data_IF_907813309929
#
_entry.id   IF_907813309929
#
_cell.length_a   1.000
_cell.length_b   1.000
_cell.length_c   1.000
_cell.angle_alpha   90.00
_cell.angle_beta   90.00
_cell.angle_gamma   90.00
#
_symmetry.space_group_name_H-M   'P 1'
#
loop_
_entity.id
_entity.type
_entity.pdbx_description
1 polymer ?
#
# COMPACT_ATOMS: atom_id res chain seq x y z
N UNK A 1 -41.84 12.55 9.36
CA UNK A 1 -40.76 12.83 8.50
C UNK A 1 -39.98 11.96 9.04
N UNK A 2 -39.31 11.58 9.68
CA UNK A 2 -38.31 10.61 10.53
C UNK A 2 -38.45 9.11 10.10
N UNK A 3 -40.14 8.62 10.39
CA UNK A 3 -40.07 7.24 10.66
C UNK A 3 -40.10 7.02 8.90
N UNK A 4 -40.50 8.17 8.27
CA UNK A 4 -40.67 7.59 6.59
C UNK A 4 -39.14 7.65 6.06
N UNK A 5 -38.14 8.56 6.18
CA UNK A 5 -37.13 8.36 5.49
C UNK A 5 -36.40 7.42 5.77
N UNK A 6 -36.47 6.92 7.26
CA UNK A 6 -35.60 5.72 7.90
C UNK A 6 -36.33 4.81 7.32
N UNK A 7 -37.65 4.17 7.02
CA UNK A 7 -38.47 2.94 6.80
C UNK A 7 -38.27 3.33 5.13
N UNK A 8 -37.94 4.05 4.53
CA UNK A 8 -37.47 3.80 2.48
C UNK A 8 -35.98 3.86 2.66
N UNK A 9 -35.06 4.44 3.42
CA UNK A 9 -33.70 4.54 3.71
C UNK A 9 -33.17 3.79 5.23
N UNK A 10 -32.95 2.06 5.18
CA UNK A 10 -32.98 1.90 6.56
C UNK A 10 -31.17 2.09 7.15
N UNK A 11 -30.56 2.09 6.09
CA UNK A 11 -29.33 2.85 5.60
C UNK A 11 -28.83 3.96 5.98
N UNK A 12 -29.67 4.94 6.08
CA UNK A 12 -29.75 5.93 6.18
C UNK A 12 -29.93 7.00 7.32
N UNK A 13 -29.03 7.25 8.56
CA UNK A 13 -29.14 7.27 9.80
C UNK A 13 -28.84 8.32 10.32
N UNK A 14 -29.37 9.34 11.17
CA UNK A 14 -29.31 10.51 11.64
C UNK A 14 -27.38 10.48 13.12
N UNK A 15 -26.52 10.85 12.78
CA UNK A 15 -25.38 10.77 13.14
C UNK A 15 -25.30 11.41 14.43
N UNK A 16 -25.95 12.43 14.74
CA UNK A 16 -25.85 13.02 15.90
C UNK A 16 -27.54 13.20 16.74
N UNK A 17 -27.90 13.62 18.19
CA UNK A 17 -28.95 13.79 18.88
C UNK A 17 -29.99 14.75 17.98
N UNK A 18 -28.67 15.60 17.60
CA UNK A 18 -29.73 16.80 17.16
C UNK A 18 -30.51 16.59 15.72
N UNK A 19 -30.29 15.81 15.08
CA UNK A 19 -30.94 15.48 14.52
C UNK A 19 -30.24 16.31 12.08
N UNK A 20 -29.14 16.69 12.85
CA UNK A 20 -28.65 17.87 11.85
C UNK A 20 -27.65 17.02 10.83
N UNK A 21 -26.89 15.68 11.52
CA UNK A 21 -26.02 14.95 10.93
C UNK A 21 -27.15 13.56 9.95
N UNK A 22 -27.07 12.94 8.86
CA UNK A 22 -27.51 12.12 8.49
C UNK A 22 -26.25 11.47 7.52
N UNK A 23 -26.04 10.44 7.62
CA UNK A 23 -24.99 9.92 6.96
C UNK A 23 -24.59 7.79 7.25
N UNK A 24 -25.34 7.49 6.06
CA UNK A 24 -24.85 6.42 5.66
C UNK A 24 -25.20 5.97 4.33
N UNK A 25 -25.50 5.01 3.51
CA UNK A 25 -26.06 4.74 2.57
C UNK A 25 -27.42 4.57 1.66
N UNK A 26 -27.60 5.35 1.01
CA UNK A 26 -28.82 4.87 -0.27
C UNK A 26 -28.38 3.48 -1.53
N UNK A 27 -29.61 2.77 -1.18
CA UNK A 27 -29.37 1.81 -2.75
C UNK A 27 -30.33 2.08 -3.54
N UNK A 28 -29.45 1.72 -4.64
CA UNK A 28 -30.41 2.40 -6.02
C UNK A 28 -29.49 1.16 -7.24
N UNK A 29 -30.41 0.38 -7.22
CA UNK A 29 -30.50 -0.95 -8.36
C UNK A 29 -29.38 -1.88 -8.15
N UNK A 30 -29.47 -1.96 -6.29
CA UNK A 30 -28.85 -3.08 -5.67
C UNK A 30 -27.18 -2.36 -5.68
N UNK A 31 -26.91 -1.23 -6.17
CA UNK A 31 -25.81 -1.03 -5.35
C UNK A 31 -25.85 0.32 -4.22
N UNK A 32 -24.79 0.13 -3.66
CA UNK A 32 -25.10 1.03 -2.26
C UNK A 32 -23.93 2.30 -2.45
N UNK A 33 -24.93 3.68 -2.65
CA UNK A 33 -23.69 5.02 -2.43
C UNK A 33 -24.32 5.77 -0.71
N UNK A 34 -23.03 5.27 -0.40
CA UNK A 34 -23.01 6.27 0.55
C UNK A 34 -22.55 7.69 0.48
N UNK A 35 -23.41 8.44 1.33
CA UNK A 35 -23.92 9.70 1.51
C UNK A 35 -23.95 10.08 3.00
N UNK A 36 -23.18 11.84 3.07
CA UNK A 36 -23.58 12.45 4.47
C UNK A 36 -24.43 13.84 4.36
N UNK A 37 -25.42 13.92 4.67
CA UNK A 37 -26.16 15.47 4.86
C UNK A 37 -25.99 16.35 6.17
N UNK A 38 -25.74 17.18 6.02
CA UNK A 38 -25.61 18.09 7.11
C UNK A 38 -26.66 19.33 6.62
N UNK A 39 -27.49 19.61 7.98
CA UNK A 39 -28.40 20.55 8.03
C UNK A 39 -27.98 21.92 9.01
N UNK A 40 -28.90 22.56 8.73
CA UNK A 40 -28.56 23.66 9.39
C UNK A 40 -28.96 23.38 10.85
N UNK A 41 -28.66 24.21 12.27
CA UNK A 41 -29.23 24.49 13.66
C UNK A 41 -30.97 24.33 13.33
N UNK A 42 -31.65 24.97 12.53
CA UNK A 42 -32.94 25.01 12.40
C UNK A 42 -33.68 24.06 11.35
N UNK A 43 -33.05 23.14 10.98
CA UNK A 43 -33.45 22.37 10.14
C UNK A 43 -33.43 22.43 8.73
N UNK A 44 -33.68 23.82 8.63
CA UNK A 44 -34.25 24.15 6.91
C UNK A 44 -33.30 24.02 6.04
N UNK A 45 -34.02 23.13 5.29
CA UNK A 45 -33.50 22.74 3.91
C UNK A 45 -32.49 23.89 3.01
N UNK A 46 -33.29 24.77 3.10
CA UNK A 46 -32.81 26.31 2.36
C UNK A 46 -31.97 27.19 2.41
N UNK A 47 -30.98 26.44 3.72
CA UNK A 47 -29.86 26.92 4.30
C UNK A 47 -28.89 25.80 4.40
N UNK A 48 -29.28 24.64 4.08
CA UNK A 48 -28.47 23.49 3.68
C UNK A 48 -26.80 23.85 2.98
N UNK A 49 -25.83 23.33 3.77
CA UNK A 49 -24.07 24.22 3.51
C UNK A 49 -23.74 23.06 2.59
N UNK A 50 -23.99 21.22 3.05
CA UNK A 50 -23.10 20.33 2.96
C UNK A 50 -23.48 19.55 2.51
N UNK A 51 -23.77 19.12 1.52
CA UNK A 51 -23.87 17.09 1.16
C UNK A 51 -22.43 16.88 0.35
N UNK A 52 -22.50 15.26 0.85
CA UNK A 52 -20.94 15.12 0.55
C UNK A 52 -21.32 13.26 0.08
N UNK A 53 -20.83 13.36 -1.64
CA UNK A 53 -20.72 12.07 -1.58
C UNK A 53 -19.55 11.43 -2.14
N UNK A 54 -19.65 9.94 -1.57
CA UNK A 54 -18.27 9.39 -1.51
C UNK A 54 -18.56 8.52 -2.32
N UNK A 55 -18.22 8.52 -3.72
CA UNK A 55 -18.49 8.07 -4.80
C UNK A 55 -17.09 7.69 -5.71
N UNK A 56 -16.76 6.80 -5.63
CA UNK A 56 -15.50 5.91 -6.71
C UNK A 56 -16.05 5.31 -7.28
N UNK A 57 -16.65 5.33 -8.35
CA UNK A 57 -15.94 6.06 -9.71
C UNK A 57 -16.61 7.23 -10.38
N UNK A 58 -17.56 7.53 -9.70
CA UNK A 58 -18.98 8.17 -10.54
C UNK A 58 -18.80 9.81 -10.22
N UNK A 59 -17.98 10.68 -8.98
CA UNK A 59 -17.40 11.72 -8.74
C UNK A 59 -17.75 12.53 -10.17
N UNK A 60 -16.97 12.45 -10.79
CA UNK A 60 -16.72 13.45 -11.93
C UNK A 60 -17.78 13.87 -12.98
N UNK A 61 -18.93 12.68 -13.33
CA UNK A 61 -19.77 12.53 -14.06
C UNK A 61 -21.33 12.99 -13.64
N UNK A 62 -21.53 13.06 -12.17
CA UNK A 62 -22.59 13.40 -11.07
C UNK A 62 -22.32 14.64 -10.97
N UNK A 63 -21.14 15.24 -10.64
CA UNK A 63 -20.75 16.88 -10.19
C UNK A 63 -21.80 17.64 -11.61
N UNK A 64 -21.29 17.23 -12.73
CA UNK A 64 -21.71 17.62 -14.07
C UNK A 64 -22.90 17.85 -14.39
N UNK A 65 -24.03 16.75 -13.64
CA UNK A 65 -25.21 16.65 -13.98
C UNK A 65 -26.19 16.98 -12.70
N UNK A 66 -26.00 16.79 -11.99
CA UNK A 66 -26.57 17.21 -10.85
C UNK A 66 -25.96 17.77 -9.55
N UNK A 67 -26.72 19.15 -9.00
CA UNK A 67 -25.91 20.23 -8.17
C UNK A 67 -26.72 19.33 -6.77
N UNK A 68 -26.09 18.79 -6.18
CA UNK A 68 -27.23 18.32 -4.96
C UNK A 68 -26.84 19.45 -3.88
N UNK A 69 -26.18 20.60 -3.97
CA UNK A 69 -26.38 21.59 -2.77
C UNK A 69 -27.46 22.40 -2.76
N UNK A 70 -27.57 22.72 -4.67
CA UNK A 70 -28.94 23.46 -5.03
C UNK A 70 -30.12 22.83 -4.71
N UNK A 71 -29.64 21.39 -5.33
CA UNK A 71 -31.34 20.37 -5.09
C UNK A 71 -31.67 20.11 -3.97
N UNK A 72 -30.78 19.97 -2.69
CA UNK A 72 -31.46 20.40 -1.37
C UNK A 72 -31.75 21.43 -0.82
N UNK A 73 -31.33 22.46 -1.36
CA UNK A 73 -31.98 23.79 -0.59
C UNK A 73 -33.33 24.23 -1.43
N UNK A 74 -33.78 23.68 -2.97
CA UNK A 74 -35.30 23.47 -3.89
C UNK A 74 -36.33 22.48 -3.01
N UNK A 75 -35.83 21.88 -2.38
CA UNK A 75 -36.26 20.08 -1.80
C UNK A 75 -37.33 20.71 -1.07
N UNK A 76 -38.59 20.13 -0.49
CA UNK A 76 -39.43 20.31 0.12
C UNK A 76 -39.34 19.72 1.34
N UNK A 77 -38.75 18.52 1.49
CA UNK A 77 -38.29 17.95 2.80
C UNK A 77 -37.10 16.89 2.40
N UNK A 78 -36.38 16.30 3.19
CA UNK A 78 -34.99 15.20 3.18
C UNK A 78 -36.07 13.93 1.60
N UNK A 79 -36.99 13.60 2.01
CA UNK A 79 -37.47 12.49 1.75
C UNK A 79 -37.88 12.70 -0.01
N UNK A 80 -38.19 13.83 -0.21
CA UNK A 80 -38.67 14.25 -1.17
C UNK A 80 -36.74 14.47 -2.14
N UNK A 81 -36.21 15.20 -1.45
CA UNK A 81 -34.66 15.00 -1.79
C UNK A 81 -34.16 13.66 -1.74
N UNK A 82 -34.31 12.64 -1.34
CA UNK A 82 -33.27 11.36 -1.44
C UNK A 82 -34.64 10.54 -2.82
N UNK A 83 -35.64 11.02 -2.91
CA UNK A 83 -36.46 10.25 -3.88
C UNK A 83 -35.91 10.71 -5.24
N UNK A 84 -35.99 12.16 -5.15
CA UNK A 84 -35.75 12.70 -6.69
C UNK A 84 -33.89 12.26 -7.10
N UNK A 85 -33.06 12.00 -5.87
CA UNK A 85 -31.68 11.68 -5.75
C UNK A 85 -32.01 10.62 -6.62
N UNK A 86 -32.48 9.18 -5.98
CA UNK A 86 -32.53 8.34 -6.40
C UNK A 86 -33.11 8.18 -7.84
N UNK A 87 -34.05 8.76 -8.45
CA UNK A 87 -34.53 8.94 -9.52
C UNK A 87 -33.56 9.13 -10.48
N UNK A 88 -32.63 10.16 -10.10
CA UNK A 88 -31.64 10.41 -10.89
C UNK A 88 -30.62 10.09 -11.00
N UNK A 89 -30.17 9.24 -9.86
CA UNK A 89 -29.42 8.26 -10.23
C UNK A 89 -30.02 6.84 -10.52
N UNK A 90 -30.69 6.41 -10.53
CA UNK A 90 -31.61 5.62 -12.02
C UNK A 90 -31.57 5.53 -12.89
N UNK A 91 -31.57 6.90 -13.37
CA UNK A 91 -31.36 7.47 -15.17
C UNK A 91 -30.14 7.65 -15.19
N UNK A 92 -29.03 8.15 -14.57
CA UNK A 92 -27.85 7.99 -14.87
C UNK A 92 -27.34 6.24 -14.81
N UNK A 93 -27.75 5.81 -14.23
CA UNK A 93 -27.24 4.01 -14.16
C UNK A 93 -28.13 3.49 -15.25
N UNK A 94 -29.63 3.58 -15.51
CA UNK A 94 -30.50 3.34 -17.39
C UNK A 94 -29.44 3.74 -18.23
N UNK A 95 -29.23 5.10 -18.12
CA UNK A 95 -28.66 5.46 -19.68
C UNK A 95 -26.85 5.13 -19.75
N UNK A 96 -26.55 4.62 -18.40
CA UNK A 96 -25.29 3.56 -19.07
C UNK A 96 -25.93 1.92 -18.73
N UNK A 97 -26.12 1.49 -19.61
CA UNK A 97 -26.08 -0.08 -19.41
C UNK A 97 -24.29 0.19 -19.02
N UNK A 98 -24.02 -0.35 -18.22
CA UNK A 98 -22.57 -1.36 -18.48
C UNK A 98 -22.54 -1.98 -20.11
N UNK A 99 -21.77 -1.10 -20.90
CA UNK A 99 -21.81 -1.45 -22.54
C UNK A 99 -20.86 -1.85 -22.44
N UNK A 100 -20.94 -3.13 -21.87
CA UNK A 100 -20.09 -4.95 -22.14
C UNK A 100 -20.41 -5.00 -23.91
N UNK A 101 -20.06 -3.63 -24.26
CA UNK A 101 -19.81 -3.98 -26.26
C UNK A 101 -19.37 -5.71 -26.13
N UNK A 102 -19.37 -6.34 -26.06
CA UNK A 102 -19.14 -8.22 -26.53
C UNK A 102 -17.97 -7.91 -27.41
N UNK A 103 -16.54 -7.35 -27.54
CA UNK A 103 -15.78 -7.99 -28.71
C UNK A 103 -16.31 -8.31 -29.44
N UNK A 104 -15.95 -8.12 -30.92
CA UNK A 104 -16.41 -8.61 -31.84
C UNK A 104 -15.89 -9.85 -32.14
N UNK A 105 -15.98 -11.24 -32.72
CA UNK A 105 -15.54 -12.45 -32.98
C UNK A 105 -14.72 -12.45 -33.37
N UNK A 106 -13.34 -11.38 -34.20
CA UNK A 106 -12.41 -11.40 -34.60
C UNK A 106 -11.77 -10.79 -33.70
N UNK A 107 -12.09 -10.54 -32.44
CA UNK A 107 -11.16 -10.38 -31.19
C UNK A 107 -10.64 -11.43 -29.93
N UNK A 108 -11.66 -12.00 -30.36
CA UNK A 108 -11.30 -13.55 -29.65
C UNK A 108 -10.74 -14.91 -30.56
N UNK A 109 -11.04 -14.59 -31.77
CA UNK A 109 -9.42 -15.62 -32.68
C UNK A 109 -8.42 -14.68 -32.58
N UNK A 110 -8.11 -13.17 -33.33
CA UNK A 110 -7.22 -12.97 -32.84
C UNK A 110 -5.97 -13.27 -31.32
N UNK A 111 -7.22 -12.61 -30.29
CA UNK A 111 -6.32 -13.44 -28.92
C UNK A 111 -5.80 -14.92 -29.05
N UNK A 112 -6.57 -15.69 -28.93
CA UNK A 112 -6.74 -17.08 -29.59
C UNK A 112 -4.95 -17.19 -30.03
N UNK A 113 -5.13 -17.19 -31.33
CA UNK A 113 -4.00 -16.94 -32.58
C UNK A 113 -2.63 -16.65 -32.02
N UNK A 114 -2.61 -15.42 -31.13
CA UNK A 114 -1.50 -14.85 -30.26
C UNK A 114 -1.31 -15.65 -28.90
N UNK A 115 -2.20 -16.46 -28.34
CA UNK A 115 -1.79 -17.29 -27.62
C UNK A 115 -1.18 -18.46 -27.87
N UNK A 116 -1.87 -18.80 -28.94
CA UNK A 116 -0.72 -20.10 -29.85
C UNK A 116 0.40 -19.87 -30.11
N UNK A 117 0.46 -18.67 -30.27
CA UNK A 117 2.16 -18.48 -30.83
C UNK A 117 2.86 -18.14 -29.80
N UNK A 118 2.42 -17.40 -28.58
CA UNK A 118 2.95 -17.02 -27.38
C UNK A 118 3.30 -18.77 -26.71
N UNK A 119 2.46 -19.91 -26.56
CA UNK A 119 2.29 -20.59 -26.02
C UNK A 119 1.40 -20.99 -24.66
N UNK A 120 0.57 -21.86 -24.69
CA UNK A 120 -0.74 -21.81 -23.52
C UNK A 120 0.23 -22.23 -22.17
N UNK A 121 1.10 -22.70 -22.65
CA UNK A 121 2.21 -22.82 -21.02
C UNK A 121 2.51 -21.95 -20.53
N UNK A 122 2.32 -20.29 -20.62
CA UNK A 122 2.65 -19.31 -20.36
C UNK A 122 1.53 -18.87 -19.40
N UNK A 123 0.50 -19.27 -19.58
CA UNK A 123 -0.99 -18.66 -19.32
C UNK A 123 -1.12 -19.23 -18.09
N UNK A 124 -1.22 -18.61 -16.95
CA UNK A 124 -1.80 -19.28 -15.79
C UNK A 124 -3.17 -19.05 -15.39
N UNK A 125 -3.40 -17.71 -15.68
CA UNK A 125 -5.18 -17.15 -15.94
C UNK A 125 -5.35 -16.51 -16.71
N UNK A 126 -6.73 -16.65 -16.98
CA UNK A 126 -7.73 -15.72 -18.06
C UNK A 126 -9.26 -15.13 -17.31
N UNK A 127 -9.81 -14.30 -17.07
CA UNK A 127 -10.85 -14.06 -17.16
C UNK A 127 -11.93 -14.71 -17.74
N UNK A 128 -12.96 -14.54 -17.34
CA UNK A 128 -14.62 -15.05 -18.41
C UNK A 128 -14.89 -13.78 -19.41
N UNK A 129 -14.21 -12.61 -18.69
CA UNK A 129 -14.46 -11.54 -19.99
C UNK A 129 -13.26 -11.62 -20.95
N UNK A 130 -12.45 -12.18 -21.09
CA UNK A 130 -11.07 -12.63 -21.87
C UNK A 130 -10.32 -10.85 -22.04
N UNK A 131 -10.63 -10.64 -20.96
CA UNK A 131 -9.50 -8.86 -20.60
C UNK A 131 -8.20 -9.11 -19.72
N UNK A 132 -8.39 -10.00 -19.21
CA UNK A 132 -7.57 -9.89 -18.06
C UNK A 132 -6.55 -11.07 -18.50
N UNK A 133 -5.26 -11.34 -18.27
CA UNK A 133 -4.70 -12.40 -18.27
C UNK A 133 -3.41 -12.16 -17.58
N UNK A 134 -3.33 -13.42 -17.08
CA UNK A 134 -1.96 -13.82 -16.26
C UNK A 134 -0.79 -14.49 -16.89
N UNK A 135 0.56 -13.72 -17.34
CA UNK A 135 1.21 -14.68 -18.02
C UNK A 135 2.40 -15.21 -17.50
N UNK A 136 2.90 -16.29 -16.79
CA UNK A 136 4.16 -17.03 -16.41
C UNK A 136 5.33 -16.08 -17.05
N UNK A 137 6.85 -15.94 -16.67
CA UNK A 137 8.12 -15.91 -17.35
C UNK A 137 8.74 -16.32 -16.19
N UNK A 138 10.12 -16.65 -16.45
CA UNK A 138 11.27 -17.09 -15.62
C UNK A 138 12.50 -16.64 -16.11
N UNK A 139 12.93 -16.25 -15.57
CA UNK A 139 14.50 -15.19 -15.73
C UNK A 139 15.57 -16.57 -15.40
N UNK A 140 16.47 -15.74 -15.66
CA UNK A 140 17.84 -16.77 -15.50
C UNK A 140 18.55 -17.33 -14.69
N UNK A 141 17.60 -17.27 -13.69
CA UNK A 141 17.97 -17.48 -12.03
C UNK A 141 17.03 -18.84 -11.99
N UNK A 142 15.77 -18.52 -12.49
CA UNK A 142 14.91 -20.06 -12.43
C UNK A 142 13.74 -19.46 -11.21
N UNK A 143 14.01 -17.60 -11.07
CA UNK A 143 12.59 -17.41 -10.13
C UNK A 143 11.19 -17.13 -11.49
N UNK A 144 10.43 -17.55 -10.55
CA UNK A 144 9.14 -17.33 -11.77
C UNK A 144 8.40 -16.20 -11.16
N UNK A 145 8.24 -15.08 -12.07
CA UNK A 145 7.64 -13.72 -11.98
C UNK A 145 6.45 -14.04 -13.19
N UNK A 146 5.04 -13.10 -12.72
CA UNK A 146 3.91 -13.01 -13.09
C UNK A 146 3.73 -11.57 -13.58
N UNK A 147 3.31 -11.67 -15.08
CA UNK A 147 3.08 -9.95 -15.87
C UNK A 147 1.30 -10.31 -15.89
N UNK A 148 0.97 -9.56 -15.00
CA UNK A 148 -0.75 -9.20 -15.70
C UNK A 148 -1.11 -8.27 -16.56
N UNK A 149 -2.00 -8.52 -17.63
CA UNK A 149 -2.18 -7.97 -19.22
C UNK A 149 -3.79 -7.83 -18.73
N UNK A 150 -3.92 -6.69 -18.80
CA UNK A 150 -5.28 -5.98 -19.07
C UNK A 150 -5.33 -5.26 -20.57
N UNK A 151 -5.84 -6.04 -21.53
CA UNK A 151 -6.35 -6.28 -22.70
C UNK A 151 -7.74 -5.31 -22.75
N UNK A 152 -7.36 -3.81 -23.69
CA UNK A 152 -8.41 -3.05 -23.80
C UNK A 152 -9.80 -3.31 -24.47
N UNK A 153 -10.85 -2.96 -25.48
CA UNK A 153 -12.04 -2.73 -26.13
C UNK A 153 -11.51 -3.12 -27.27
N UNK A 154 -10.57 -2.02 -27.61
CA UNK A 154 -9.92 -1.41 -28.90
C UNK A 154 -8.62 -2.13 -29.01
N UNK A 155 -8.24 -3.62 -28.46
CA UNK A 155 -6.98 -4.60 -28.61
C UNK A 155 -7.02 -5.15 -29.91
N UNK A 156 -5.93 -4.80 -30.91
CA UNK A 156 -4.28 -4.55 -30.46
C UNK A 156 -4.27 -2.94 -30.42
N UNK A 157 -5.63 -2.40 -31.11
CA UNK A 157 -5.38 -0.71 -31.80
C UNK A 157 -4.68 0.00 -30.72
N UNK A 158 -5.22 -0.19 -29.11
CA UNK A 158 -4.99 0.28 -27.97
C UNK A 158 -3.85 -0.47 -27.23
N UNK A 159 -2.89 0.08 -26.46
CA UNK A 159 -2.01 -0.07 -25.91
C UNK A 159 -2.75 -1.54 -24.38
N UNK A 160 -2.33 -2.30 -24.01
CA UNK A 160 -2.48 -3.14 -22.88
C UNK A 160 -2.03 -2.50 -21.61
N UNK A 161 -3.33 -2.52 -20.40
CA UNK A 161 -2.46 -1.79 -19.15
C UNK A 161 -1.40 -3.30 -18.39
N UNK A 162 -0.44 -3.36 -18.33
CA UNK A 162 0.14 -4.10 -17.87
C UNK A 162 1.16 -3.62 -16.09
N UNK A 163 1.07 -4.86 -15.83
CA UNK A 163 1.85 -4.65 -14.29
C UNK A 163 1.99 -6.13 -13.62
N UNK A 164 3.13 -5.97 -13.07
CA UNK A 164 4.03 -7.18 -12.33
C UNK A 164 4.57 -6.46 -11.51
N UNK A 165 5.21 -7.41 -10.38
CA UNK A 165 5.70 -7.25 -8.76
C UNK A 165 7.22 -7.00 -9.12
N UNK A 166 7.29 -5.33 -9.70
CA UNK A 166 8.97 -5.10 -9.96
C UNK A 166 9.65 -3.49 -9.53
N UNK A 167 10.58 -3.83 -8.91
CA UNK A 167 11.41 -2.89 -8.37
C UNK A 167 11.37 -1.57 -9.19
N UNK A 168 10.77 -1.52 -10.31
CA UNK A 168 11.11 -0.29 -11.36
C UNK A 168 9.55 0.03 -12.22
N UNK A 169 9.29 0.79 -12.86
CA UNK A 169 8.01 1.02 -13.46
C UNK A 169 8.38 0.01 -14.48
N UNK A 170 7.14 -0.90 -14.85
CA UNK A 170 7.07 -1.63 -16.21
C UNK A 170 6.75 -0.80 -17.60
N UNK A 171 8.26 -0.28 -18.08
CA UNK A 171 7.92 -0.03 -19.20
C UNK A 171 7.88 -0.68 -20.98
N UNK A 172 6.57 -0.88 -20.94
CA UNK A 172 6.50 -2.11 -22.61
C UNK A 172 5.58 -0.51 -23.28
N UNK A 173 6.99 -1.08 -24.74
CA UNK A 173 6.63 -0.32 -26.18
C UNK A 173 5.18 -0.96 -26.90
N UNK A 174 4.47 -0.44 -27.09
CA UNK A 174 3.00 -1.37 -27.52
C UNK A 174 2.78 -0.26 -28.98
N UNK A 175 2.63 -0.97 -30.29
CA UNK A 175 2.11 0.12 -31.53
C UNK A 175 0.61 -1.13 -31.53
N UNK A 176 -0.14 -0.90 -32.88
CA UNK A 176 -1.47 -1.81 -33.00
C UNK A 176 -1.04 -2.93 -33.76
N UNK A 177 0.57 -3.25 -33.75
CA UNK A 177 0.59 -4.78 -34.62
C UNK A 177 1.64 -5.42 -34.05
N UNK A 178 1.69 -4.55 -32.77
CA UNK A 178 2.44 -5.89 -31.41
C UNK A 178 1.31 -6.84 -31.14
N UNK A 179 2.38 -7.89 -30.37
CA UNK A 179 1.77 -9.34 -30.22
C UNK A 179 1.68 -9.43 -28.49
N UNK A 180 1.28 -10.60 -27.96
CA UNK A 180 1.51 -10.71 -26.69
C UNK A 180 2.97 -11.52 -26.86
N UNK A 181 2.93 -12.32 -27.66
CA UNK A 181 4.60 -12.55 -27.62
C UNK A 181 5.87 -11.43 -27.55
N UNK A 182 5.55 -10.41 -28.35
CA UNK A 182 6.46 -9.53 -27.82
C UNK A 182 6.52 -8.63 -27.00
N UNK A 183 5.09 -8.74 -26.32
CA UNK A 183 4.96 -7.89 -24.68
C UNK A 183 5.27 -9.03 -24.05
N UNK A 184 5.59 -9.98 -24.20
CA UNK A 184 6.06 -10.93 -23.35
C UNK A 184 7.86 -11.01 -23.37
N UNK A 185 8.06 -10.83 -24.61
CA UNK A 185 9.36 -11.09 -24.54
C UNK A 185 10.31 -9.44 -24.05
N UNK A 186 9.89 -8.49 -23.83
CA UNK A 186 10.40 -6.97 -23.90
C UNK A 186 10.08 -7.48 -21.75
N UNK A 187 9.00 -7.95 -21.33
CA UNK A 187 9.18 -8.29 -20.11
C UNK A 187 10.37 -9.75 -19.96
N UNK A 188 10.49 -10.26 -20.68
CA UNK A 188 11.69 -10.88 -20.03
C UNK A 188 12.93 -9.87 -20.70
N UNK A 189 12.89 -9.17 -21.26
CA UNK A 189 14.41 -8.50 -21.22
C UNK A 189 14.68 -7.59 -19.78
N UNK A 190 12.88 -7.13 -19.36
CA UNK A 190 12.84 -6.29 -17.67
C UNK A 190 13.62 -7.17 -16.83
N UNK A 191 13.08 -8.46 -16.62
CA UNK A 191 13.38 -9.18 -15.75
C UNK A 191 14.86 -9.93 -16.04
N UNK A 192 15.78 -9.53 -17.16
CA UNK A 192 17.26 -9.87 -16.88
C UNK A 192 17.90 -8.87 -16.75
N UNK A 193 17.77 -7.74 -16.30
CA UNK A 193 17.91 -6.65 -16.30
C UNK A 193 18.18 -6.15 -14.79
N UNK A 194 16.94 -6.98 -13.99
CA UNK A 194 16.97 -6.60 -12.71
C UNK A 194 17.83 -8.03 -11.78
N UNK A 195 18.06 -8.75 -12.41
CA UNK A 195 18.63 -10.52 -12.14
C UNK A 195 19.47 -10.47 -11.01
N UNK A 196 20.41 -9.14 -11.70
CA UNK A 196 21.64 -9.21 -10.02
C UNK A 196 20.72 -8.51 -9.19
N UNK A 197 19.64 -7.33 -8.64
CA UNK A 197 19.12 -7.25 -8.12
C UNK A 197 18.54 -8.21 -7.11
N UNK A 198 17.86 -8.98 -7.46
CA UNK A 198 16.98 -10.39 -7.27
C UNK A 198 18.40 -11.16 -6.56
N UNK A 199 19.39 -11.44 -6.91
CA UNK A 199 20.48 -12.33 -6.90
C UNK A 199 21.39 -11.88 -5.23
N UNK A 200 20.86 -10.47 -4.74
CA UNK A 200 21.54 -10.11 -4.12
C UNK A 200 20.58 -10.22 -2.85
N UNK A 201 19.25 -9.65 -3.21
CA UNK A 201 17.99 -9.95 -1.99
C UNK A 201 17.88 -11.01 -1.89
N UNK A 202 17.80 -12.23 -2.71
CA UNK A 202 17.72 -13.76 -2.25
C UNK A 202 19.28 -13.88 -1.28
N UNK A 203 20.56 -13.94 -1.61
CA UNK A 203 21.13 -14.04 -0.57
C UNK A 203 20.96 -12.84 1.07
N UNK A 204 20.93 -12.24 0.94
CA UNK A 204 20.13 -11.48 2.21
C UNK A 204 19.18 -12.25 3.14
N UNK A 205 18.37 -12.47 2.00
CA UNK A 205 16.77 -13.00 2.36
C UNK A 205 17.00 -14.19 2.86
N UNK A 206 18.15 -15.22 2.25
CA UNK A 206 18.80 -16.46 2.71
C UNK A 206 19.57 -17.07 4.04
N UNK A 207 20.54 -15.67 4.14
CA UNK A 207 21.35 -15.57 5.31
C UNK A 207 21.01 -14.57 6.49
N UNK A 208 20.20 -13.94 6.64
CA UNK A 208 19.90 -13.07 7.37
C UNK A 208 18.37 -13.28 8.40
N UNK A 209 18.18 -12.58 9.30
CA UNK A 209 16.79 -12.35 9.37
C UNK A 209 16.40 -11.58 9.45
N UNK A 210 15.08 -11.13 8.34
CA UNK A 210 14.27 -10.26 7.53
C UNK A 210 13.26 -10.17 8.92
N UNK A 211 13.30 -8.83 9.48
CA UNK A 211 12.18 -8.74 10.28
C UNK A 211 11.34 -7.92 9.05
N UNK A 212 11.28 -6.70 7.94
CA UNK A 212 10.38 -6.59 7.66
C UNK A 212 10.86 -6.42 5.73
N UNK A 213 10.31 -6.47 4.98
CA UNK A 213 8.93 -6.52 4.82
C UNK A 213 8.60 -8.87 5.45
N UNK A 214 7.65 -8.98 6.33
CA UNK A 214 8.16 -10.02 6.78
C UNK A 214 7.72 -11.25 5.37
N UNK A 215 7.15 -10.74 4.44
CA UNK A 215 7.07 -11.93 3.43
C UNK A 215 7.15 -11.13 2.09
N UNK A 216 8.72 -10.89 1.88
CA UNK A 216 9.08 -9.96 0.60
C UNK A 216 8.70 -10.50 -0.68
N UNK A 217 7.78 -8.96 -1.60
CA UNK A 217 7.68 -9.24 -2.85
C UNK A 217 9.12 -9.18 -4.01
N UNK A 218 8.91 -8.71 -5.24
CA UNK A 218 9.79 -9.10 -5.87
C UNK A 218 10.10 -7.32 -6.40
N UNK A 219 8.94 -6.69 -5.89
CA UNK A 219 9.15 -5.12 -6.01
C UNK A 219 9.49 -4.31 -4.27
N UNK A 220 10.01 -5.32 -3.41
CA UNK A 220 10.04 -4.85 -2.18
C UNK A 220 12.03 -3.97 -2.14
N UNK A 221 12.44 -3.32 -2.33
CA UNK A 221 13.47 -3.15 -2.45
C UNK A 221 14.34 -2.88 -1.16
N UNK A 222 13.57 -2.30 -0.34
CA UNK A 222 14.13 -2.28 1.71
C UNK A 222 13.99 -4.08 1.92
N UNK A 223 14.70 -4.43 3.09
CA UNK A 223 15.21 -5.33 4.27
C UNK A 223 15.63 -4.68 5.56
N UNK A 224 14.60 -4.62 6.22
CA UNK A 224 14.82 -4.27 7.92
C UNK A 224 15.48 -5.80 8.16
N UNK A 225 16.71 -6.00 8.58
CA UNK A 225 17.07 -6.74 8.87
C UNK A 225 18.06 -6.84 10.65
N UNK A 226 18.01 -7.89 10.97
CA UNK A 226 18.05 -8.26 12.48
C UNK A 226 19.56 -7.85 12.77
N UNK A 227 19.85 -7.27 13.83
CA UNK A 227 21.64 -6.96 14.40
C UNK A 227 21.76 -7.82 15.44
N UNK A 228 21.01 -7.73 16.40
CA UNK A 228 20.93 -8.04 17.63
C UNK A 228 19.54 -7.59 18.43
N UNK A 229 19.76 -8.13 19.60
CA UNK A 229 18.13 -7.85 20.31
C UNK A 229 17.66 -5.97 20.36
N UNK A 230 16.52 -6.13 20.05
CA UNK A 230 16.01 -4.40 19.96
C UNK A 230 16.98 -3.47 19.33
N UNK A 231 17.67 -4.14 18.12
CA UNK A 231 18.72 -3.58 16.89
C UNK A 231 18.59 -4.31 15.60
N UNK A 232 18.30 -3.31 15.08
CA UNK A 232 18.23 -3.84 13.51
C UNK A 232 18.64 -2.82 12.41
N UNK A 233 19.21 -3.17 11.31
CA UNK A 233 19.33 -2.32 10.21
C UNK A 233 18.31 -1.84 8.76
N UNK A 234 17.58 -1.16 8.34
CA UNK A 234 16.84 -1.19 7.06
C UNK A 234 18.09 -0.22 6.28
N UNK A 235 18.13 -1.71 5.06
CA UNK A 235 18.73 -1.40 3.79
C UNK A 235 18.28 -0.87 2.67
N UNK A 236 18.19 -0.37 1.63
CA UNK A 236 17.63 0.26 0.41
C UNK A 236 18.74 -0.12 -0.36
N UNK A 237 18.22 -1.11 -0.85
CA UNK A 237 18.61 -1.36 -2.37
C UNK A 237 18.11 -0.73 -3.92
N UNK A 238 19.18 -0.35 -4.43
CA UNK A 238 18.70 0.24 -5.60
C UNK A 238 19.17 -0.81 -6.98
N UNK A 239 17.58 -0.97 -7.66
CA UNK A 239 17.44 -1.83 -8.40
C UNK A 239 18.57 -1.41 -9.75
N UNK A 240 18.76 -0.26 -9.92
CA UNK A 240 19.51 0.14 -11.05
C UNK A 240 21.11 -0.33 -10.94
N UNK A 241 21.66 0.15 -9.36
CA UNK A 241 22.61 -0.03 -9.01
C UNK A 241 22.99 -0.70 -8.16
N UNK A 242 22.43 -1.85 -8.74
CA UNK A 242 22.28 -2.49 -6.63
C UNK A 242 23.74 -3.12 -6.07
N UNK A 243 24.79 -3.24 -6.43
CA UNK A 243 26.19 -2.84 -5.91
C UNK A 243 26.53 -2.04 -5.22
N UNK A 244 26.04 -0.62 -5.25
CA UNK A 244 26.57 0.13 -4.66
C UNK A 244 25.84 0.21 -3.13
N UNK A 245 26.88 1.02 -2.55
CA UNK A 245 26.59 1.69 -1.43
C UNK A 245 24.94 1.41 -0.92
N UNK A 246 24.04 0.77 0.14
CA UNK A 246 22.83 0.95 -0.51
C UNK A 246 22.18 2.63 1.09
N UNK A 247 21.28 3.23 0.65
CA UNK A 247 20.78 3.80 1.85
C UNK A 247 20.73 2.95 3.15
N UNK A 248 21.09 3.08 4.51
CA UNK A 248 21.20 2.82 5.57
C UNK A 248 20.92 3.09 6.71
N UNK A 249 19.68 2.48 7.50
CA UNK A 249 19.49 3.14 8.72
C UNK A 249 19.09 2.10 9.49
N UNK A 250 20.16 2.64 10.83
CA UNK A 250 20.14 1.61 12.72
C UNK A 250 19.18 2.13 12.91
N UNK A 251 18.58 1.60 13.45
CA UNK A 251 17.36 1.83 14.39
C UNK A 251 17.56 0.55 15.96
N UNK A 252 17.49 1.28 17.00
CA UNK A 252 17.60 0.70 18.06
C UNK A 252 17.54 1.83 19.49
N UNK A 253 18.27 1.67 20.00
CA UNK A 253 18.79 2.45 21.32
C UNK A 253 19.90 3.28 21.13
N UNK A 254 20.02 4.70 21.04
CA UNK A 254 21.13 5.04 21.10
C UNK A 254 22.56 4.91 21.43
N UNK A 255 22.70 4.32 22.38
CA UNK A 255 24.03 4.10 23.06
C UNK A 255 24.39 2.62 22.21
N UNK A 256 23.56 2.04 21.95
CA UNK A 256 24.01 0.65 21.28
C UNK A 256 24.19 0.91 19.52
N UNK A 257 22.86 2.13 18.60
CA UNK A 257 23.32 2.61 17.12
C UNK A 257 24.76 3.31 17.01
N UNK A 258 24.58 4.57 17.84
CA UNK A 258 25.94 5.18 17.54
C UNK A 258 26.97 4.21 17.74
N UNK A 259 27.51 3.49 18.22
CA UNK A 259 28.83 3.17 17.48
C UNK A 259 29.36 2.04 16.35
N UNK A 260 27.88 1.38 15.99
CA UNK A 260 27.51 1.16 14.68
C UNK A 260 27.15 2.53 13.44
N UNK A 261 27.10 3.33 14.06
CA UNK A 261 26.84 4.45 12.95
C UNK A 261 28.15 5.10 12.75
N UNK A 262 29.26 4.83 13.94
CA UNK A 262 30.47 5.47 13.44
C UNK A 262 31.11 4.68 12.49
N UNK A 263 31.03 3.26 13.02
CA UNK A 263 32.13 2.08 11.79
C UNK A 263 31.73 2.62 10.61
N UNK A 264 30.25 2.36 10.29
CA UNK A 264 29.42 2.34 8.95
C UNK A 264 29.69 3.68 8.53
N UNK A 265 30.50 4.98 8.90
CA UNK A 265 30.71 6.55 8.39
C UNK A 265 32.87 6.17 8.36
N UNK A 266 32.86 5.69 9.01
CA UNK A 266 34.51 4.95 9.15
C UNK A 266 34.81 4.63 7.67
N UNK A 267 34.40 3.30 7.80
CA UNK A 267 34.42 2.27 6.77
C UNK A 267 33.64 2.32 5.34
N UNK A 268 33.06 3.36 5.36
CA UNK A 268 32.44 3.37 4.08
C UNK A 268 32.91 3.20 2.54
N UNK A 269 34.40 3.81 3.09
CA UNK A 269 35.47 3.96 1.64
C UNK A 269 36.35 2.16 1.63
N UNK A 270 35.15 1.07 2.48
CA UNK A 270 35.95 -0.08 2.16
C UNK A 270 35.21 -0.69 1.21
N UNK A 271 33.86 0.03 0.65
CA UNK A 271 32.99 -0.73 0.08
C UNK A 271 33.17 -1.30 -1.25
N UNK A 272 33.19 -2.65 -1.53
CA UNK A 272 33.91 -2.93 -2.55
C UNK A 272 32.41 -3.46 -3.67
N UNK A 273 32.34 -3.09 -5.05
CA UNK A 273 31.32 -3.59 -5.69
C UNK A 273 31.16 -4.92 -6.14
N UNK A 274 32.70 -5.60 -6.20
CA UNK A 274 33.28 -6.62 -6.80
C UNK A 274 32.48 -7.73 -5.68
N UNK A 275 32.51 -7.36 -4.41
CA UNK A 275 32.00 -8.32 -3.02
C UNK A 275 30.39 -7.77 -3.46
N UNK A 276 29.78 -9.27 -2.41
CA UNK A 276 28.62 -8.67 -2.32
C UNK A 276 28.19 -7.91 -1.47
N UNK A 277 27.00 -7.72 -1.39
CA UNK A 277 26.04 -6.11 -0.52
C UNK A 277 26.03 -6.86 0.87
N UNK A 278 25.85 -8.29 1.19
CA UNK A 278 26.10 -8.65 2.55
C UNK A 278 27.22 -8.72 3.02
N UNK A 279 28.09 -9.10 2.79
CA UNK A 279 29.79 -9.21 2.57
C UNK A 279 30.09 -7.63 3.08
N UNK A 280 29.89 -6.84 2.31
CA UNK A 280 30.07 -5.58 2.57
C UNK A 280 30.00 -5.11 3.89
N UNK A 281 28.55 -5.13 4.13
CA UNK A 281 27.41 -4.87 4.93
C UNK A 281 28.12 -5.36 6.50
N UNK A 282 29.03 -6.74 6.52
CA UNK A 282 29.49 -7.15 7.52
C UNK A 282 31.12 -6.55 7.57
N UNK A 283 31.52 -6.80 6.72
CA UNK A 283 33.20 -5.60 6.94
C UNK A 283 32.72 -4.01 7.31
N UNK A 284 31.92 -3.49 6.51
CA UNK A 284 31.86 -2.13 6.95
C UNK A 284 31.19 -1.45 8.57
N UNK A 285 30.38 -2.76 8.60
CA UNK A 285 30.07 -2.61 9.82
C UNK A 285 30.66 -3.09 11.61
N UNK A 286 31.68 -4.42 10.94
CA UNK A 286 32.59 -5.21 11.65
C UNK A 286 31.01 -5.64 12.34
N UNK A 287 30.20 -6.75 12.14
CA UNK A 287 29.38 -7.48 12.90
C UNK A 287 29.14 -8.49 11.97
N UNK A 288 28.65 -9.94 12.76
CA UNK A 288 28.35 -11.16 12.29
C UNK A 288 26.57 -10.79 12.32
N UNK A 289 25.79 -11.09 11.24
CA UNK A 289 24.24 -11.32 11.51
C UNK A 289 24.16 -12.18 11.89
N UNK A 290 22.71 -12.09 12.75
CA UNK A 290 22.31 -13.03 13.03
C UNK A 290 21.71 -14.10 11.60
N UNK A 291 21.85 -15.50 11.63
CA UNK A 291 21.35 -16.52 10.52
C UNK A 291 19.86 -17.30 10.91
N UNK A 292 18.81 -17.57 10.22
CA UNK A 292 18.21 -18.54 10.48
C UNK A 292 18.52 -19.76 11.22
N UNK A 293 20.17 -20.34 10.49
CA UNK A 293 20.45 -21.64 11.12
C UNK A 293 21.00 -21.48 12.50
N UNK A 294 21.08 -20.12 12.52
CA UNK A 294 22.06 -19.91 14.02
C UNK A 294 21.10 -19.55 15.51
N UNK A 295 20.05 -18.93 15.20
CA UNK A 295 19.03 -17.98 15.99
C UNK A 295 17.61 -18.57 15.40
N UNK A 296 16.95 -18.19 16.56
CA UNK A 296 15.29 -18.80 16.30
C UNK A 296 15.11 -16.73 15.89
N UNK A 297 13.69 -17.17 15.26
CA UNK A 297 12.78 -15.90 14.82
C UNK A 297 12.21 -15.09 15.86
N UNK A 298 12.13 -15.98 17.35
CA UNK A 298 11.58 -15.90 18.31
C UNK A 298 12.44 -14.42 19.07
N UNK A 299 14.14 -14.98 19.57
CA UNK A 299 15.24 -14.06 19.71
C UNK A 299 14.51 -12.29 19.45
N UNK A 300 14.04 -11.86 17.96
CA UNK A 300 13.69 -10.96 17.61
C UNK A 300 12.67 -10.46 17.73
N UNK A 301 11.25 -11.29 18.13
CA UNK A 301 10.36 -11.15 18.43
C UNK A 301 9.87 -9.89 19.66
N UNK A 302 10.56 -8.80 20.02
CA UNK A 302 10.18 -8.02 21.37
C UNK A 302 8.65 -7.74 21.23
N UNK A 303 7.81 -7.82 21.95
CA UNK A 303 6.54 -7.20 22.15
C UNK A 303 6.79 -5.22 22.61
N UNK A 304 5.74 -4.81 22.29
CA UNK A 304 5.71 -3.30 22.35
C UNK A 304 5.12 -3.34 23.97
N UNK A 305 6.17 -2.51 24.54
CA UNK A 305 5.87 -2.36 26.21
C UNK A 305 4.63 -1.46 26.52
N UNK A 306 3.76 -1.17 25.35
CA UNK A 306 2.93 -0.58 25.82
C UNK A 306 1.06 -1.59 25.18
N UNK A 307 1.23 -2.07 24.10
CA UNK A 307 0.31 -3.15 23.66
C UNK A 307 0.31 -4.20 23.28
N UNK A 308 1.06 -4.63 24.23
CA UNK A 308 1.66 -5.99 24.44
C UNK A 308 2.08 -7.39 23.46
N UNK A 309 1.82 -6.22 22.01
CA UNK A 309 2.18 -6.90 20.78
C UNK A 309 2.90 -7.10 19.81
N UNK A 310 3.96 -7.93 19.39
CA UNK A 310 4.80 -7.59 18.44
C UNK A 310 4.47 -6.92 16.93
N UNK A 311 3.09 -7.45 16.70
CA UNK A 311 2.72 -6.92 15.53
C UNK A 311 1.12 -5.95 15.74
N UNK A 312 1.35 -4.59 15.37
CA UNK A 312 0.25 -3.96 15.21
C UNK A 312 -0.33 -3.48 13.61
N UNK A 313 -0.94 -3.97 13.47
CA UNK A 313 -1.26 -4.59 11.73
C UNK A 313 0.17 -4.85 11.17
N UNK A 314 0.46 -4.00 10.04
CA UNK A 314 1.75 -4.85 9.48
C UNK A 314 3.26 -3.86 10.52
N UNK A 315 2.61 -3.36 11.31
CA UNK A 315 3.98 -2.79 11.68
C UNK A 315 4.59 -3.04 13.26
N UNK A 316 5.58 -3.24 12.99
CA UNK A 316 6.45 -4.09 14.36
C UNK A 316 7.33 -2.79 15.07
N UNK A 317 7.44 -2.80 16.56
CA UNK A 317 8.45 -1.96 17.48
C UNK A 317 9.67 -1.39 16.96
N UNK A 318 9.62 -0.36 16.67
CA UNK A 318 11.12 0.90 15.61
C UNK A 318 11.29 1.82 17.05
N UNK A 319 10.80 2.00 17.79
CA UNK A 319 10.84 2.70 19.00
C UNK A 319 11.65 2.53 20.05
N UNK A 320 12.82 2.31 20.85
CA UNK A 320 13.70 1.51 21.75
C UNK A 320 13.74 3.06 22.78
N UNK A 321 13.33 2.71 24.32
CA UNK A 321 14.28 3.19 25.18
C UNK A 321 15.46 3.33 25.02
N UNK A 322 16.02 4.07 25.40
CA UNK A 322 17.43 5.28 25.25
C UNK A 322 17.81 4.53 26.70
N UNK A 323 17.58 4.04 27.84
CA UNK A 323 18.11 3.71 29.08
C UNK A 323 18.30 2.75 28.84
N UNK A 324 19.95 1.96 28.97
CA UNK A 324 20.27 1.04 28.70
C UNK A 324 19.82 -0.20 29.63
N UNK A 325 19.51 0.09 31.18
CA UNK A 325 18.93 -0.95 31.92
C UNK A 325 17.23 -1.31 31.55
N UNK A 326 16.96 -0.34 30.34
CA UNK A 326 15.55 -0.96 29.80
C UNK A 326 15.25 -1.41 28.38
N UNK A 327 15.81 -0.41 27.88
CA UNK A 327 15.45 -1.00 26.53
C UNK A 327 14.58 -1.72 25.78
N UNK A 328 13.01 -0.89 26.43
CA UNK A 328 12.11 -1.63 26.12
C UNK A 328 11.78 -1.28 24.65
N UNK A 329 11.34 -1.62 23.12
CA UNK A 329 10.55 -1.42 22.14
C UNK A 329 9.40 -1.31 21.99
N UNK A 330 9.05 0.00 21.47
CA UNK A 330 7.35 0.96 21.29
C UNK A 330 7.11 0.65 19.82
N UNK A 331 5.83 0.73 18.98
CA UNK A 331 5.39 1.04 18.10
C UNK A 331 5.10 2.09 18.30
N UNK A 332 5.96 2.98 16.87
CA UNK A 332 5.74 4.54 17.20
C UNK A 332 4.28 5.29 17.54
N UNK A 333 3.14 4.74 16.48
CA UNK A 333 1.46 4.54 16.68
C UNK A 333 1.95 4.77 18.51
N UNK A 334 1.37 3.50 19.30
CA UNK A 334 1.50 3.17 20.38
C UNK A 334 2.46 4.63 21.51
N UNK A 335 3.49 4.65 21.39
CA UNK A 335 4.55 5.35 21.89
C UNK A 335 3.77 7.14 21.45
N UNK A 336 3.53 7.73 20.54
CA UNK A 336 3.42 8.98 19.69
C UNK A 336 1.83 8.67 20.60
N UNK A 337 1.22 7.88 21.00
CA UNK A 337 -0.37 8.41 21.23
C UNK A 337 -0.59 8.50 23.00
N UNK A 338 0.69 7.71 23.06
CA UNK A 338 1.17 8.13 25.13
C UNK A 338 1.20 9.59 25.54
N UNK A 339 2.56 9.73 24.23
CA UNK A 339 3.49 10.89 24.53
C UNK A 339 2.72 11.78 24.31
N UNK A 340 1.49 12.03 23.43
CA UNK A 340 0.60 13.29 23.34
C UNK A 340 -0.73 12.81 24.37
N UNK A 341 -0.67 12.19 25.17
CA UNK A 341 -2.04 12.17 26.46
C UNK A 341 -1.03 13.11 27.64
N UNK A 342 0.31 12.89 27.97
CA UNK A 342 1.35 13.55 29.01
C UNK A 342 1.65 15.06 28.74
N UNK A 343 1.30 15.51 30.08
CA UNK A 343 1.21 16.97 30.54
C UNK A 343 2.68 17.05 30.44
N UNK A 344 3.67 16.43 30.89
CA UNK A 344 4.93 16.78 31.19
C UNK A 344 6.19 16.41 29.47
N UNK A 345 4.94 15.70 28.29
CA UNK A 345 5.29 15.64 26.99
C UNK A 345 6.17 17.17 26.65
N UNK A 346 6.70 17.23 26.00
CA UNK A 346 7.88 18.50 25.16
C UNK A 346 8.00 18.13 23.39
N UNK A 347 6.92 19.20 23.05
CA UNK A 347 7.48 18.96 21.22
C UNK A 347 8.34 19.92 20.91
N UNK A 348 9.53 19.43 20.25
CA UNK A 348 10.27 20.55 19.11
C UNK A 348 10.51 19.88 17.86
N UNK A 349 9.93 20.90 17.30
CA UNK A 349 9.49 20.73 15.98
C UNK A 349 9.09 19.38 15.55
N UNK A 350 9.51 18.46 14.79
CA UNK A 350 8.73 17.46 14.23
C UNK A 350 9.24 16.03 15.36
N UNK A 351 9.71 16.84 16.66
CA UNK A 351 10.07 15.52 17.65
C UNK A 351 9.56 15.99 19.52
N UNK A 352 8.92 14.69 19.68
CA UNK A 352 7.92 14.56 20.96
C UNK A 352 9.03 13.73 21.67
N UNK A 353 9.70 14.77 22.73
CA UNK A 353 10.33 13.87 24.11
C UNK A 353 9.15 13.72 25.21
N UNK A 354 9.13 12.67 25.94
CA UNK A 354 8.77 12.42 27.57
C UNK A 354 9.01 11.74 27.77
N UNK A 355 9.14 11.45 28.80
CA UNK A 355 9.13 9.94 29.69
C UNK A 355 8.68 7.95 29.26
N UNK A 356 9.67 7.78 29.72
CA UNK A 356 9.23 6.00 29.15
C UNK A 356 8.12 5.55 29.92
N UNK A 357 7.09 5.13 29.11
CA UNK A 357 5.74 4.53 30.04
C UNK A 357 6.15 3.04 30.60
N UNK A 358 7.66 2.62 30.75
CA UNK A 358 7.70 1.14 31.02
C UNK A 358 8.83 1.34 32.02
N UNK A 359 9.76 2.54 32.09
CA UNK A 359 10.99 2.40 33.68
C UNK A 359 10.60 3.80 33.86
N UNK A 360 9.73 4.51 33.56
CA UNK A 360 9.39 6.14 33.92
C UNK A 360 10.65 6.50 34.39
N UNK A 361 12.42 5.99 33.58
CA UNK A 361 13.26 7.34 33.67
C UNK A 361 13.83 7.32 32.26
N UNK A 362 13.67 8.40 31.80
CA UNK A 362 15.00 8.70 30.79
C UNK A 362 13.75 9.34 29.84
N UNK A 363 14.22 10.12 28.95
CA UNK A 363 13.27 10.64 27.67
C UNK A 363 13.14 10.15 26.30
N UNK A 364 11.95 9.35 26.33
CA UNK A 364 11.89 8.66 25.03
C UNK A 364 12.03 10.05 24.06
N UNK A 365 12.17 9.60 22.82
CA UNK A 365 12.01 10.75 21.89
C UNK A 365 11.66 10.03 20.38
N UNK A 366 10.50 10.82 19.88
CA UNK A 366 10.14 10.04 18.90
C UNK A 366 10.00 11.44 17.89
N UNK A 367 10.53 11.05 16.68
CA UNK A 367 10.34 11.86 15.52
C UNK A 367 8.92 11.89 14.69
N UNK A 368 8.38 12.72 14.28
CA UNK A 368 6.28 12.55 14.13
C UNK A 368 6.70 12.83 12.69
#
# INVERSE_FOLDING_TARGET
MEKSLVNDNPLLLPFNRQQTVYDGFITVQERDFRMRIVLPPDRQLKQAKHCHFIIPPFKDVFSLAFDSSQRLQQSADLVGFILELKTVLEVVLKSRPECRSIPPPQYYSQLISEMETLGWDKLLFIDTEFQMLRLKAEDSAGRQHILTVKLKSKHPTEAPDCSADLPVPLAISWTPQSTLEQLHSQFLQVLESLTEFWDILDEIDSKTWILEPEKPSRSDTMRRIAIGNNVSIKVEVDPRHPRMLPECWLLGAEHVVTPLRNKLNANMHLWNPDSSVLHNLRDVLEIEFPSPATHEKSSFNVECGICYSYRLEAAIPDQVCNDPRCGQPFHQTCLYEWLRALHSSRQSFNIVFGECPYCSKVRVCLTV
#
